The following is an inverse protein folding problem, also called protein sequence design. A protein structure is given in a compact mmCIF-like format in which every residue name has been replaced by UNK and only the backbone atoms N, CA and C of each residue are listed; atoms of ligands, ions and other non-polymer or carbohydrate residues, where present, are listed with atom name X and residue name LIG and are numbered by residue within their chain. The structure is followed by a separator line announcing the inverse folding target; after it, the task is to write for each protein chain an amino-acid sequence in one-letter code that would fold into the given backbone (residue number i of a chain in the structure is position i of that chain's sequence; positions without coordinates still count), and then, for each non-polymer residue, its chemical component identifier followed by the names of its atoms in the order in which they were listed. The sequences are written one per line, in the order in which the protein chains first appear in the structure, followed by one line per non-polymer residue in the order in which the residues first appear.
data_IF_372079042009
#
_entry.id   IF_372079042009
#
_cell.length_a   1.000
_cell.length_b   1.000
_cell.length_c   1.000
_cell.angle_alpha   90.00
_cell.angle_beta   90.00
_cell.angle_gamma   90.00
#
_symmetry.space_group_name_H-M   'P 1'
#
loop_
_entity.id
_entity.type
_entity.pdbx_description
1 polymer ?
#
# COMPACT_ATOMS: atom_id res chain seq x y z
N UNK A 1 13.99 -23.93 -29.08
CA UNK A 1 12.67 -23.35 -29.02
C UNK A 1 12.30 -23.80 -27.51
N UNK A 2 12.21 -22.89 -26.66
CA UNK A 2 11.76 -23.22 -25.49
C UNK A 2 10.03 -23.24 -25.38
N UNK A 3 9.22 -24.11 -24.38
CA UNK A 3 7.78 -23.87 -24.64
C UNK A 3 7.50 -22.67 -23.64
N UNK A 4 7.42 -21.70 -24.51
CA UNK A 4 7.10 -20.42 -22.67
C UNK A 4 6.04 -20.80 -21.73
N UNK A 5 5.10 -21.95 -22.15
CA UNK A 5 3.93 -22.50 -21.19
C UNK A 5 4.63 -23.37 -20.16
N UNK A 6 5.20 -23.66 -19.73
CA UNK A 6 5.89 -24.09 -18.70
C UNK A 6 6.67 -23.71 -17.94
N UNK A 7 7.36 -22.44 -17.90
CA UNK A 7 7.70 -21.34 -17.52
C UNK A 7 6.84 -20.09 -16.48
N UNK A 8 5.82 -20.15 -17.41
CA UNK A 8 4.57 -19.44 -16.83
C UNK A 8 4.26 -20.50 -15.28
N UNK A 9 3.77 -21.81 -15.46
CA UNK A 9 3.61 -22.45 -14.18
C UNK A 9 3.92 -22.15 -13.59
N UNK A 10 5.78 -22.46 -13.82
CA UNK A 10 6.92 -22.87 -12.72
C UNK A 10 6.61 -21.24 -11.52
N UNK A 11 6.54 -20.39 -12.14
CA UNK A 11 6.20 -18.86 -12.07
C UNK A 11 5.06 -18.46 -11.31
N UNK A 12 4.30 -19.11 -12.17
CA UNK A 12 2.66 -18.86 -11.02
C UNK A 12 2.86 -19.47 -9.74
N UNK A 13 3.30 -20.83 -10.11
CA UNK A 13 3.52 -21.68 -8.81
C UNK A 13 4.28 -21.41 -7.40
N UNK A 14 5.64 -20.50 -7.82
CA UNK A 14 6.07 -19.61 -6.97
C UNK A 14 5.68 -18.45 -6.27
N UNK A 15 4.62 -17.99 -6.78
CA UNK A 15 3.93 -16.63 -6.85
C UNK A 15 2.92 -17.16 -5.95
N UNK A 16 2.06 -18.29 -6.06
CA UNK A 16 1.50 -18.99 -4.88
C UNK A 16 2.01 -19.12 -3.73
N UNK A 17 3.48 -19.66 -3.80
CA UNK A 17 3.99 -20.12 -2.63
C UNK A 17 4.49 -18.91 -2.03
N UNK A 18 4.63 -17.71 -2.63
CA UNK A 18 5.27 -16.44 -1.80
C UNK A 18 3.88 -16.28 -1.25
N UNK A 19 2.89 -15.62 -1.84
CA UNK A 19 1.48 -15.02 -1.30
C UNK A 19 0.51 -16.18 0.11
N UNK A 20 1.23 -17.27 0.11
CA UNK A 20 0.78 -17.85 1.09
C UNK A 20 2.33 -17.78 2.63
N UNK A 21 3.34 -17.41 1.63
CA UNK A 21 4.60 -17.12 3.05
C UNK A 21 4.09 -15.63 3.76
N UNK A 22 3.59 -15.06 2.68
CA UNK A 22 3.31 -13.38 2.85
C UNK A 22 2.03 -13.64 3.99
N UNK A 23 1.19 -14.53 3.70
CA UNK A 23 -0.31 -14.41 4.49
C UNK A 23 0.28 -15.33 6.18
N UNK A 24 0.83 -15.92 5.88
CA UNK A 24 1.36 -16.37 6.87
C UNK A 24 2.12 -15.69 8.24
N UNK A 25 2.88 -14.56 7.60
CA UNK A 25 3.68 -13.73 8.01
C UNK A 25 2.82 -13.04 8.88
N UNK A 26 1.71 -12.05 7.78
CA UNK A 26 0.47 -11.31 8.24
C UNK A 26 -0.43 -11.71 9.60
N UNK A 27 -1.24 -13.07 9.31
CA UNK A 27 -2.00 -13.87 9.77
C UNK A 27 -1.90 -14.62 11.12
N UNK A 28 -0.71 -14.84 11.22
CA UNK A 28 -0.27 -15.83 12.30
C UNK A 28 -0.17 -14.93 13.47
N UNK A 29 -0.28 -13.95 13.49
CA UNK A 29 -0.18 -13.12 14.86
C UNK A 29 -2.22 -13.04 15.72
N UNK A 30 -3.11 -13.34 14.48
CA UNK A 30 -4.35 -13.50 15.44
C UNK A 30 -4.70 -14.43 15.63
N UNK A 31 -3.73 -15.94 15.20
CA UNK A 31 -4.36 -17.17 16.12
C UNK A 31 -3.11 -17.43 17.32
N UNK A 32 -2.67 -16.26 17.78
CA UNK A 32 -1.74 -16.50 19.29
C UNK A 32 -2.64 -17.29 20.27
N UNK A 33 -4.02 -16.89 20.24
CA UNK A 33 -4.75 -18.12 21.61
C UNK A 33 -4.36 -19.27 21.42
N UNK A 34 -4.48 -19.76 19.95
CA UNK A 34 -3.86 -21.49 19.78
C UNK A 34 -2.88 -21.29 19.10
N UNK A 35 -1.94 -21.73 20.12
CA UNK A 35 -0.45 -21.91 20.29
C UNK A 35 0.14 -23.14 19.38
N UNK A 36 -0.92 -24.62 19.03
CA UNK A 36 -1.09 -25.38 18.38
C UNK A 36 -1.20 -25.55 17.00
N UNK A 37 -1.96 -24.52 16.48
CA UNK A 37 -2.87 -23.97 15.66
C UNK A 37 -1.46 -22.95 14.76
N UNK A 38 -1.08 -22.55 15.32
CA UNK A 38 0.08 -21.86 15.16
C UNK A 38 1.16 -22.16 14.36
N UNK A 39 1.89 -23.29 15.41
CA UNK A 39 3.29 -24.24 15.17
C UNK A 39 2.96 -25.14 13.35
N UNK A 40 1.37 -25.57 13.60
CA UNK A 40 1.11 -25.91 12.32
C UNK A 40 1.21 -25.04 11.64
N UNK A 41 0.79 -23.87 11.38
CA UNK A 41 0.95 -23.14 10.19
C UNK A 41 2.62 -22.65 10.00
N UNK A 42 3.50 -22.19 11.10
CA UNK A 42 4.95 -22.15 10.71
C UNK A 42 5.32 -23.45 10.27
N UNK A 43 5.28 -24.64 10.78
CA UNK A 43 5.55 -25.86 10.12
C UNK A 43 5.28 -25.63 8.46
N UNK A 44 3.96 -25.55 8.25
CA UNK A 44 3.52 -25.42 6.52
C UNK A 44 4.31 -24.49 5.76
N UNK A 45 4.78 -23.40 6.24
CA UNK A 45 5.46 -22.00 6.18
C UNK A 45 6.90 -22.43 5.58
N UNK A 46 7.68 -23.27 6.50
CA UNK A 46 9.02 -23.57 6.34
C UNK A 46 9.09 -24.62 5.18
N UNK A 47 8.33 -25.40 5.14
CA UNK A 47 7.78 -26.48 3.71
C UNK A 47 7.90 -25.50 2.95
N UNK A 48 7.02 -24.97 2.72
CA UNK A 48 6.31 -23.78 1.87
C UNK A 48 7.79 -23.18 0.88
N UNK A 49 8.64 -22.77 2.10
CA UNK A 49 10.14 -21.57 1.75
C UNK A 49 10.74 -22.71 1.16
N UNK A 50 11.09 -23.90 1.92
CA UNK A 50 11.98 -24.94 1.02
C UNK A 50 11.41 -25.43 0.31
N UNK A 51 10.24 -25.50 -0.46
CA UNK A 51 9.53 -26.53 -1.82
C UNK A 51 10.31 -24.85 -2.54
N UNK A 52 10.07 -23.57 -2.15
CA UNK A 52 10.57 -22.44 -2.94
C UNK A 52 11.72 -22.11 -3.91
N UNK A 53 12.61 -22.77 -2.70
CA UNK A 53 13.95 -22.91 -2.53
C UNK A 53 14.49 -23.84 -3.42
N UNK A 54 14.00 -24.94 -3.54
CA UNK A 54 14.37 -26.11 -4.50
C UNK A 54 14.09 -25.35 -5.66
N UNK A 55 12.77 -24.95 -5.91
CA UNK A 55 12.24 -24.85 -7.26
C UNK A 55 13.35 -23.68 -8.16
N UNK A 56 13.73 -22.63 -7.50
CA UNK A 56 14.86 -21.82 -7.58
C UNK A 56 15.97 -22.53 -7.98
N UNK A 57 16.10 -23.49 -6.88
CA UNK A 57 17.18 -24.49 -7.77
C UNK A 57 17.29 -25.29 -9.05
N UNK A 58 15.85 -26.24 -9.05
CA UNK A 58 15.82 -26.24 -10.71
C UNK A 58 15.63 -25.56 -11.52
N UNK A 59 15.10 -24.51 -11.79
CA UNK A 59 15.02 -23.53 -12.82
C UNK A 59 16.81 -23.18 -13.16
N UNK A 60 17.64 -23.19 -12.03
CA UNK A 60 19.14 -22.20 -11.82
C UNK A 60 19.62 -23.87 -12.87
N UNK A 61 19.14 -25.54 -12.96
CA UNK A 61 19.74 -26.06 -13.27
C UNK A 61 19.33 -26.46 -14.86
N UNK A 62 18.18 -25.88 -15.16
CA UNK A 62 17.38 -26.21 -16.26
C UNK A 62 17.81 -24.89 -17.25
N UNK A 63 19.18 -24.26 -16.44
CA UNK A 63 19.26 -22.71 -17.68
C UNK A 63 20.72 -23.38 -18.65
N UNK A 64 20.12 -22.73 -20.22
CA UNK A 64 21.12 -23.30 -20.72
C UNK A 64 22.60 -22.95 -20.62
N UNK A 65 23.27 -21.79 -20.26
CA UNK A 65 24.30 -21.31 -19.48
C UNK A 65 24.78 -22.53 -18.54
N UNK A 66 24.05 -23.04 -17.68
CA UNK A 66 24.17 -24.36 -16.92
C UNK A 66 24.94 -25.37 -17.60
N UNK A 67 24.15 -25.66 -18.47
CA UNK A 67 23.95 -27.14 -19.50
C UNK A 67 24.92 -26.78 -20.31
N UNK A 68 25.54 -25.42 -21.02
CA UNK A 68 26.53 -25.37 -21.57
C UNK A 68 28.18 -25.43 -20.74
N UNK A 69 27.95 -25.52 -19.30
CA UNK A 69 29.27 -25.86 -18.62
C UNK A 69 30.16 -25.28 -18.08
N UNK A 70 28.95 -23.31 -18.21
CA UNK A 70 29.57 -22.31 -17.66
C UNK A 70 29.09 -21.71 -16.26
N UNK A 71 29.44 -23.16 -15.49
CA UNK A 71 28.44 -22.74 -14.17
C UNK A 71 29.11 -21.98 -13.32
N UNK A 72 30.42 -21.88 -13.67
CA UNK A 72 31.39 -20.59 -12.55
C UNK A 72 31.12 -19.33 -12.90
N UNK A 73 30.76 -18.79 -13.92
CA UNK A 73 29.77 -17.86 -14.18
C UNK A 73 28.55 -17.07 -13.43
N UNK A 74 28.06 -18.40 -13.76
CA UNK A 74 25.90 -18.58 -13.45
C UNK A 74 26.56 -18.60 -11.91
N UNK A 75 26.86 -18.69 -10.92
CA UNK A 75 27.38 -18.83 -9.64
C UNK A 75 27.85 -17.45 -8.99
N UNK A 76 28.40 -16.62 -9.89
CA UNK A 76 29.21 -15.57 -9.78
C UNK A 76 28.14 -14.95 -9.93
N UNK A 77 27.16 -14.49 -10.90
CA UNK A 77 26.13 -13.94 -10.69
C UNK A 77 25.32 -14.08 -10.14
N UNK A 78 24.59 -15.04 -9.80
CA UNK A 78 23.51 -15.30 -8.94
C UNK A 78 23.83 -15.21 -6.86
N UNK A 79 24.73 -15.81 -6.64
CA UNK A 79 25.73 -15.83 -5.55
C UNK A 79 24.66 -14.88 -4.41
N UNK A 80 24.43 -13.20 -4.95
CA UNK A 80 23.77 -13.09 -3.97
C UNK A 80 22.28 -13.41 -3.18
N UNK A 81 21.69 -13.57 -4.64
CA UNK A 81 20.00 -14.24 -4.57
C UNK A 81 19.83 -15.91 -3.58
N UNK A 82 21.21 -16.60 -4.04
CA UNK A 82 21.75 -17.78 -3.07
C UNK A 82 21.97 -17.81 -2.02
N UNK A 83 22.52 -16.89 -1.49
CA UNK A 83 23.09 -16.47 -0.10
C UNK A 83 22.04 -15.80 0.24
N UNK A 84 20.80 -14.95 -0.44
CA UNK A 84 19.98 -14.17 0.91
C UNK A 84 19.00 -14.76 1.28
N UNK A 85 18.51 -16.38 -0.36
CA UNK A 85 17.27 -17.26 0.10
C UNK A 85 17.92 -17.85 1.42
N UNK A 86 19.33 -18.54 1.44
CA UNK A 86 19.28 -18.84 2.43
C UNK A 86 19.57 -18.56 3.88
N UNK A 87 20.06 -17.07 3.73
CA UNK A 87 19.75 -16.22 5.25
C UNK A 87 17.92 -15.90 5.73
N UNK A 88 17.63 -16.02 4.75
CA UNK A 88 16.47 -15.73 4.95
C UNK A 88 15.69 -17.35 5.36
N UNK A 89 15.77 -18.35 5.13
CA UNK A 89 15.26 -19.44 5.65
C UNK A 89 15.77 -20.02 6.97
N UNK A 90 16.83 -19.49 7.29
CA UNK A 90 17.58 -19.91 8.32
C UNK A 90 16.91 -18.69 9.41
N UNK A 91 16.58 -17.27 8.89
CA UNK A 91 16.27 -16.36 9.83
C UNK A 91 14.85 -16.74 10.64
N UNK A 92 13.88 -17.51 9.23
CA UNK A 92 12.45 -17.60 9.55
C UNK A 92 12.62 -19.01 10.51
N UNK A 93 13.42 -20.20 10.61
CA UNK A 93 13.31 -21.01 11.59
C UNK A 93 13.61 -20.33 13.04
N UNK A 94 14.70 -19.91 12.51
CA UNK A 94 15.41 -19.50 13.92
C UNK A 94 14.28 -18.58 14.93
N UNK A 95 13.35 -17.18 13.91
CA UNK A 95 12.39 -16.77 14.73
C UNK A 95 10.81 -18.19 15.31
N UNK A 96 10.30 -18.84 13.77
CA UNK A 96 9.07 -19.49 14.15
C UNK A 96 10.13 -20.48 15.49
N UNK A 97 11.05 -21.14 15.84
CA UNK A 97 11.57 -21.80 16.88
C UNK A 97 11.37 -20.99 18.42
N UNK A 98 12.03 -19.69 17.96
CA UNK A 98 11.90 -18.43 19.09
C UNK A 98 10.65 -18.31 19.65
N UNK A 99 9.49 -18.21 18.37
CA UNK A 99 8.33 -17.64 19.46
C UNK A 99 7.57 -18.93 19.72
N UNK A 100 7.64 -19.65 19.48
CA UNK A 100 7.22 -21.13 19.65
C UNK A 100 7.47 -21.49 21.24
N UNK A 101 8.94 -21.12 21.37
CA UNK A 101 9.28 -21.22 22.78
C UNK A 101 8.77 -20.39 23.94
N UNK A 102 8.67 -19.48 23.43
CA UNK A 102 8.42 -18.73 24.29
C UNK A 102 6.55 -18.33 24.70
N UNK A 103 5.52 -18.52 23.28
CA UNK A 103 4.24 -18.70 23.69
C UNK A 103 3.77 -20.20 24.14
N UNK A 104 4.63 -21.13 23.87
CA UNK A 104 4.23 -22.63 24.54
C UNK A 104 3.87 -22.44 26.15
N UNK A 105 4.26 -22.17 26.89
CA UNK A 105 4.02 -21.98 28.65
C UNK A 105 3.46 -20.96 28.99
N UNK A 106 3.56 -19.37 27.68
CA UNK A 106 2.77 -18.29 27.96
C UNK A 106 1.92 -17.97 27.42
N UNK A 107 0.66 -18.53 27.05
CA UNK A 107 0.08 -17.76 25.45
C UNK A 107 -0.83 -16.33 25.35
N UNK A 108 -1.32 -16.27 26.79
CA UNK A 108 -1.41 -14.61 26.97
C UNK A 108 -0.45 -13.70 27.44
N UNK A 109 0.79 -14.12 27.43
CA UNK A 109 1.95 -13.15 27.85
C UNK A 109 2.27 -12.13 26.61
N UNK A 110 2.32 -11.06 26.14
CA UNK A 110 2.38 -9.83 25.35
C UNK A 110 4.11 -9.96 25.30
N UNK A 111 4.92 -11.22 24.34
CA UNK A 111 5.94 -11.42 24.20
C UNK A 111 6.68 -10.20 23.21
N UNK A 112 6.27 -8.61 23.13
CA UNK A 112 7.49 -7.83 22.99
C UNK A 112 8.50 -8.05 23.78
N UNK A 113 10.12 -8.81 23.18
CA UNK A 113 11.05 -8.95 23.52
C UNK A 113 12.09 -7.64 22.74
N UNK A 114 12.78 -6.67 23.70
CA UNK A 114 13.78 -5.50 23.32
C UNK A 114 14.24 -6.07 21.73
N UNK A 115 14.51 -7.42 21.54
CA UNK A 115 15.22 -7.74 20.30
C UNK A 115 14.27 -7.72 19.26
N UNK A 116 12.93 -7.73 19.22
CA UNK A 116 11.86 -7.70 18.41
C UNK A 116 11.39 -6.02 18.10
N UNK A 117 11.40 -5.34 19.53
CA UNK A 117 11.50 -4.12 19.20
C UNK A 117 13.09 -3.29 18.64
N UNK A 118 13.51 -3.51 18.90
CA UNK A 118 15.20 -3.10 17.90
C UNK A 118 15.16 -3.24 16.23
N UNK A 119 14.53 -4.53 15.97
CA UNK A 119 14.26 -4.66 15.09
C UNK A 119 13.24 -4.06 14.63
N UNK A 120 11.67 -3.70 14.63
CA UNK A 120 10.90 -2.99 14.81
C UNK A 120 11.21 -1.21 14.61
N UNK A 121 11.97 -0.81 15.10
CA UNK A 121 12.98 0.07 15.49
C UNK A 121 13.80 0.41 14.47
N UNK A 122 14.77 -0.33 13.92
CA UNK A 122 15.51 -0.48 12.69
C UNK A 122 14.32 -0.70 11.32
N UNK A 123 13.39 -1.38 11.22
CA UNK A 123 12.61 -1.08 10.12
C UNK A 123 11.59 -0.05 9.92
N UNK A 124 11.48 0.87 11.28
CA UNK A 124 11.00 2.24 11.04
C UNK A 124 11.69 3.08 10.80
N UNK A 125 13.31 3.00 11.45
CA UNK A 125 14.31 3.94 11.07
C UNK A 125 14.40 3.85 9.39
N UNK A 126 14.54 2.57 9.03
CA UNK A 126 14.84 2.72 7.42
C UNK A 126 13.47 2.98 6.57
N UNK A 127 12.66 3.54 7.51
CA UNK A 127 11.47 4.26 7.14
C UNK A 127 11.00 5.75 6.99
N UNK A 128 12.27 6.09 7.85
CA UNK A 128 11.63 7.36 8.46
C UNK A 128 12.38 8.82 7.26
N UNK A 129 11.63 8.98 6.49
CA UNK A 129 11.67 10.34 5.53
C UNK A 129 10.32 10.37 5.22
N UNK A 130 9.33 9.75 4.60
CA UNK A 130 7.84 10.39 4.25
C UNK A 130 7.25 9.43 5.17
N UNK A 131 5.80 9.93 5.33
CA UNK A 131 4.82 9.31 5.95
C UNK A 131 4.18 8.44 5.35
N UNK A 132 4.28 7.19 5.76
CA UNK A 132 4.15 5.80 5.22
C UNK A 132 2.12 6.21 5.36
N UNK A 133 1.37 6.41 5.98
CA UNK A 133 0.17 6.60 5.88
C UNK A 133 -0.61 7.83 5.15
N UNK A 134 0.11 8.77 5.03
CA UNK A 134 -0.27 10.06 3.92
C UNK A 134 -0.16 9.26 2.70
N UNK A 135 0.80 8.77 2.35
CA UNK A 135 1.30 8.36 0.87
C UNK A 135 0.23 7.18 0.66
N UNK A 136 -0.72 6.94 1.67
CA UNK A 136 -1.58 6.01 0.97
C UNK A 136 -2.98 6.79 0.54
N UNK A 137 -2.94 7.69 1.44
CA UNK A 137 -4.00 8.00 1.34
C UNK A 137 -4.29 8.77 0.13
N UNK A 138 -3.07 9.54 -0.55
CA UNK A 138 -2.82 10.15 -1.67
C UNK A 138 -3.21 9.06 -2.41
N UNK A 139 -2.67 8.38 -2.49
CA UNK A 139 -2.70 7.23 -3.39
C UNK A 139 -4.63 6.81 -3.65
N UNK A 140 -5.13 6.32 -3.13
CA UNK A 140 -6.36 5.89 -2.63
C UNK A 140 -7.78 6.91 -3.19
N UNK A 141 -7.11 8.38 -2.72
CA UNK A 141 -7.82 9.33 -2.87
C UNK A 141 -7.88 9.96 -4.66
N UNK A 142 -6.48 9.78 -5.00
CA UNK A 142 -6.20 9.63 -6.52
C UNK A 142 -7.23 9.05 -7.32
N UNK A 143 -7.46 7.53 -6.77
CA UNK A 143 -7.98 6.52 -7.77
C UNK A 143 -9.59 6.76 -7.22
N UNK A 144 -10.21 7.12 -5.89
CA UNK A 144 -11.68 7.85 -5.68
C UNK A 144 -12.24 9.03 -6.18
N UNK A 145 -10.99 9.55 -6.39
CA UNK A 145 -11.36 11.03 -6.88
C UNK A 145 -11.33 11.00 -8.45
N UNK A 146 -10.81 9.70 -9.22
CA UNK A 146 -11.14 9.81 -10.58
C UNK A 146 -12.35 9.16 -11.16
N UNK A 147 -12.94 7.92 -10.15
CA UNK A 147 -14.03 7.26 -10.11
C UNK A 147 -14.87 8.42 -9.70
N UNK A 148 -14.94 9.53 -8.97
CA UNK A 148 -15.86 10.52 -8.86
C UNK A 148 -16.46 11.31 -9.91
N UNK A 149 -15.32 12.02 -10.70
CA UNK A 149 -14.98 12.68 -11.78
C UNK A 149 -16.27 12.03 -12.67
N UNK A 150 -15.63 10.60 -13.19
CA UNK A 150 -16.54 10.00 -14.03
C UNK A 150 -18.46 9.76 -14.02
N UNK A 151 -18.04 9.27 -12.42
CA UNK A 151 -19.25 9.15 -12.17
C UNK A 151 -20.72 10.66 -11.74
N UNK A 152 -20.18 11.47 -11.70
CA UNK A 152 -20.40 12.92 -11.62
C UNK A 152 -20.63 13.27 -12.95
N UNK A 153 -19.67 13.01 -13.88
CA UNK A 153 -20.04 13.68 -15.69
C UNK A 153 -21.16 12.57 -15.88
N UNK A 154 -21.65 11.38 -15.26
CA UNK A 154 -22.52 10.63 -15.98
C UNK A 154 -24.09 11.06 -15.31
N UNK A 155 -24.23 11.44 -14.05
CA UNK A 155 -24.96 12.00 -12.82
C UNK A 155 -25.23 13.27 -14.17
N UNK A 156 -24.34 14.18 -14.17
CA UNK A 156 -25.10 15.46 -14.96
C UNK A 156 -25.82 15.12 -16.40
N UNK A 157 -25.04 14.08 -17.11
CA UNK A 157 -26.18 13.48 -18.17
C UNK A 157 -27.41 13.06 -18.16
N UNK A 158 -27.87 12.55 -17.04
CA UNK A 158 -28.65 12.12 -16.48
C UNK A 158 -29.93 13.20 -16.06
N UNK A 159 -29.02 13.84 -15.06
CA UNK A 159 -30.00 15.15 -14.62
C UNK A 159 -30.43 16.14 -15.69
N UNK A 160 -29.64 16.38 -16.82
CA UNK A 160 -29.64 17.21 -17.85
C UNK A 160 -30.68 16.64 -18.71
N UNK A 161 -31.36 15.27 -18.70
CA UNK A 161 -32.17 14.63 -19.65
C UNK A 161 -33.03 14.81 -18.95
N UNK A 162 -33.55 14.01 -17.96
CA UNK A 162 -34.39 14.00 -17.02
C UNK A 162 -35.06 14.61 -16.06
N UNK A 163 -34.12 15.12 -15.55
CA UNK A 163 -34.79 16.30 -14.37
C UNK A 163 -34.93 17.50 -15.03
N UNK A 164 -36.07 18.94 -14.88
CA UNK A 164 -36.43 20.12 -15.13
C UNK A 164 -34.68 20.89 -14.41
N UNK A 165 -34.11 20.77 -14.98
CA UNK A 165 -32.79 21.28 -14.45
C UNK A 165 -32.20 22.78 -14.97
N UNK A 166 -32.40 23.96 -14.67
CA UNK A 166 -32.24 25.21 -15.77
C UNK A 166 -30.26 24.96 -16.22
N UNK A 167 -30.48 25.62 -17.34
CA UNK A 167 -29.33 25.64 -17.90
C UNK A 167 -28.25 25.92 -17.40
N UNK A 168 -28.01 27.18 -16.89
CA UNK A 168 -27.69 28.17 -16.33
C UNK A 168 -26.47 27.26 -15.02
N UNK A 169 -27.64 26.94 -14.77
CA UNK A 169 -27.16 26.32 -13.28
C UNK A 169 -26.26 24.70 -13.94
N UNK A 170 -26.47 23.86 -14.42
CA UNK A 170 -26.23 23.05 -15.08
C UNK A 170 -24.69 22.99 -15.43
N UNK A 171 -24.74 24.37 -16.56
CA UNK A 171 -23.29 24.59 -16.95
C UNK A 171 -22.42 25.07 -15.87
N UNK A 172 -22.91 25.80 -14.75
CA UNK A 172 -22.16 26.54 -13.42
C UNK A 172 -21.44 25.05 -12.73
N UNK A 173 -22.37 24.07 -12.74
CA UNK A 173 -22.22 22.78 -12.11
C UNK A 173 -20.58 21.75 -12.86
N UNK A 174 -20.69 21.91 -14.35
CA UNK A 174 -19.85 21.12 -14.83
C UNK A 174 -18.21 22.13 -15.11
N UNK A 175 -19.14 23.08 -14.96
CA UNK A 175 -17.41 24.26 -15.33
C UNK A 175 -16.62 24.41 -13.61
N UNK A 176 -17.44 24.27 -12.53
CA UNK A 176 -16.90 23.74 -10.90
C UNK A 176 -16.55 22.51 -11.11
N UNK A 177 -17.37 21.68 -11.66
CA UNK A 177 -16.40 20.41 -11.60
C UNK A 177 -14.99 20.32 -12.64
N UNK A 178 -14.60 20.88 -13.69
CA UNK A 178 -13.46 21.07 -14.21
C UNK A 178 -13.02 21.90 -13.28
N UNK A 179 -13.01 23.00 -12.86
CA UNK A 179 -12.39 23.54 -11.92
C UNK A 179 -11.88 22.98 -10.38
N UNK A 180 -12.72 21.88 -10.00
CA UNK A 180 -12.43 20.63 -9.16
C UNK A 180 -11.37 20.06 -9.36
N UNK A 181 -11.73 19.44 -10.32
CA UNK A 181 -10.53 18.37 -11.16
C UNK A 181 -9.03 18.36 -11.18
N UNK A 182 -8.82 20.33 -11.77
CA UNK A 182 -7.48 21.17 -11.68
C UNK A 182 -6.68 21.21 -10.23
N UNK A 183 -7.87 21.74 -9.00
CA UNK A 183 -7.47 21.99 -7.89
C UNK A 183 -7.09 20.26 -7.45
N UNK A 184 -7.67 19.51 -7.29
CA UNK A 184 -7.61 18.14 -6.45
C UNK A 184 -6.13 17.67 -7.07
N UNK A 185 -5.73 17.29 -8.58
CA UNK A 185 -4.77 16.79 -9.31
C UNK A 185 -3.91 17.52 -8.64
N UNK A 186 -3.97 18.97 -8.57
CA UNK A 186 -2.51 19.99 -7.94
C UNK A 186 -1.98 19.65 -6.87
N UNK A 187 -3.20 19.52 -6.33
CA UNK A 187 -3.27 19.28 -4.55
C UNK A 187 -2.57 17.70 -4.09
N UNK A 188 -3.00 16.62 -4.86
CA UNK A 188 -2.68 15.39 -4.66
C UNK A 188 -0.99 15.08 -5.15
N UNK A 189 -0.94 16.00 -6.79
CA UNK A 189 0.85 16.18 -6.77
C UNK A 189 1.45 16.82 -5.70
N UNK A 190 1.48 17.85 -5.50
CA UNK A 190 1.91 18.51 -4.60
C UNK A 190 2.04 17.78 -3.28
N UNK A 191 1.19 16.95 -2.88
CA UNK A 191 1.02 16.77 -1.24
C UNK A 191 1.95 15.15 -1.52
N UNK A 192 2.28 14.17 -2.51
CA UNK A 192 2.84 13.05 -2.67
C UNK A 192 4.14 13.82 -2.96
N UNK A 193 4.87 15.09 -3.63
CA UNK A 193 6.11 15.35 -4.07
C UNK A 193 6.53 15.91 -2.58
N UNK A 194 5.95 16.39 -1.87
CA UNK A 194 5.93 17.31 -0.31
C UNK A 194 6.35 16.10 0.48
N UNK A 195 5.48 15.13 0.42
CA UNK A 195 6.10 13.86 1.47
C UNK A 195 7.05 12.93 1.95
N UNK A 196 7.27 12.55 -0.01
CA UNK A 196 8.48 11.94 -0.65
C UNK A 196 9.37 12.22 -0.83
N UNK A 197 9.52 13.47 -0.70
CA UNK A 197 10.82 14.85 -1.01
C UNK A 197 11.04 15.44 0.36
N UNK A 198 10.38 15.58 2.00
CA UNK A 198 10.29 15.76 2.58
C UNK A 198 10.63 17.46 2.63
N UNK A 199 9.88 17.93 1.53
CA UNK A 199 10.03 19.46 1.40
C UNK A 199 8.54 20.20 2.11
N UNK A 200 8.63 21.13 2.80
CA UNK A 200 7.99 21.92 3.78
C UNK A 200 6.79 22.52 2.72
N UNK A 201 7.16 23.39 1.73
CA UNK A 201 7.10 24.42 0.80
C UNK A 201 5.80 23.89 0.00
N UNK A 202 6.01 22.53 -0.69
CA UNK A 202 5.44 21.64 -1.78
C UNK A 202 3.76 21.07 -0.55
N UNK A 203 4.57 20.40 0.79
CA UNK A 203 3.32 20.31 1.30
C UNK A 203 2.76 21.20 2.13
N UNK A 204 2.78 22.81 2.25
CA UNK A 204 2.12 23.66 2.83
C UNK A 204 1.43 24.16 0.90
N UNK A 205 1.24 24.04 0.30
CA UNK A 205 0.98 24.01 -0.83
C UNK A 205 -0.58 22.80 -1.17
N UNK A 206 0.04 21.70 -0.66
CA UNK A 206 -0.93 20.52 -0.80
C UNK A 206 -2.07 21.04 0.42
N UNK A 207 -1.48 21.58 1.42
CA UNK A 207 -2.71 22.19 2.85
C UNK A 207 -3.41 23.61 2.36
N UNK A 208 -2.70 24.14 1.57
CA UNK A 208 -3.60 25.30 1.40
C UNK A 208 -4.22 25.03 0.28
N UNK A 209 -3.86 23.98 -0.81
CA UNK A 209 -5.62 23.70 -1.72
C UNK A 209 -6.55 22.74 -1.18
N UNK A 210 -6.23 21.94 0.14
CA UNK A 210 -7.28 21.70 1.05
C UNK A 210 -8.28 22.32 1.46
N UNK A 211 -8.01 23.43 1.42
CA UNK A 211 -9.51 24.44 1.88
C UNK A 211 -10.17 24.82 0.35
N UNK A 212 -9.70 24.77 -0.92
CA UNK A 212 -10.59 25.07 -1.96
C UNK A 212 -11.10 23.62 -2.10
N UNK A 213 -10.67 22.77 -2.22
CA UNK A 213 -10.90 21.16 -2.09
C UNK A 213 -12.22 21.02 -1.27
N UNK A 214 -12.31 21.33 -0.43
CA UNK A 214 -13.19 20.95 0.98
C UNK A 214 -14.25 22.01 0.51
N UNK A 215 -14.16 23.17 0.21
CA UNK A 215 -15.43 23.98 -0.56
C UNK A 215 -16.27 23.35 -1.74
N UNK A 216 -15.71 22.42 -2.54
CA UNK A 216 -16.18 22.50 -3.89
C UNK A 216 -16.68 20.93 -3.38
N UNK A 217 -16.67 19.98 -2.18
CA UNK A 217 -17.12 19.35 -2.07
C UNK A 217 -18.46 19.29 -1.68
N UNK A 218 -18.46 20.32 -0.29
CA UNK A 218 -19.89 21.06 0.25
C UNK A 218 -20.32 21.73 -0.35
N UNK A 219 -19.69 22.37 -1.51
CA UNK A 219 -20.86 23.14 -2.55
C UNK A 219 -21.83 22.17 -3.63
N UNK A 220 -20.88 20.97 -3.71
CA UNK A 220 -22.35 19.88 -4.60
C UNK A 220 -23.02 18.84 -3.42
N UNK A 221 -22.41 19.02 -1.93
CA UNK A 221 -23.22 18.68 -0.84
C UNK A 221 -24.50 19.45 -0.70
N UNK A 222 -24.37 20.70 -0.59
CA UNK A 222 -25.14 21.72 0.31
C UNK A 222 -26.30 22.34 -0.96
N UNK A 223 -25.18 23.26 -1.99
CA UNK A 223 -25.82 24.31 -2.91
C UNK A 223 -26.14 24.02 -4.18
N UNK A 224 -25.86 22.61 -4.52
CA UNK A 224 -25.69 22.24 -5.82
C UNK A 224 -27.76 21.92 -6.40
N UNK A 225 -28.82 22.34 -7.70
CA UNK A 225 -29.92 22.53 -7.37
C UNK A 225 -30.76 21.21 -7.17
N UNK A 226 -30.36 19.92 -7.51
CA UNK A 226 -30.65 18.57 -6.90
C UNK A 226 -29.25 17.48 -6.58
N UNK A 227 -29.94 17.32 -5.32
CA UNK A 227 -28.49 16.18 -5.25
C UNK A 227 -29.77 15.14 -5.01
N UNK A 228 -28.59 14.02 -5.87
CA UNK A 228 -29.43 12.82 -5.08
C UNK A 228 -28.28 12.04 -4.13
N UNK A 229 -29.13 11.07 -3.45
CA UNK A 229 -28.72 10.50 -2.34
C UNK A 229 -27.17 9.79 -2.47
N UNK A 230 -26.67 9.39 -3.68
CA UNK A 230 -25.59 8.84 -4.51
C UNK A 230 -24.35 9.66 -4.70
N UNK A 231 -24.92 10.98 -4.87
CA UNK A 231 -23.88 12.06 -4.51
C UNK A 231 -23.37 12.70 -3.16
N UNK A 232 -24.91 12.64 -2.49
CA UNK A 232 -24.68 13.16 -0.93
C UNK A 232 -23.10 12.17 -0.30
N UNK A 233 -23.31 11.09 -0.72
CA UNK A 233 -22.68 9.59 -0.17
C UNK A 233 -21.00 9.69 -0.39
N UNK A 234 -21.05 10.00 -1.33
CA UNK A 234 -19.99 10.21 -2.59
C UNK A 234 -19.25 11.36 -1.93
N UNK A 235 -19.79 12.91 -1.80
CA UNK A 235 -19.00 13.73 -1.12
C UNK A 235 -18.94 13.84 0.32
N UNK A 236 -19.48 13.15 0.49
CA UNK A 236 -19.71 12.76 2.39
C UNK A 236 -17.81 11.74 2.25
N UNK A 237 -18.23 10.67 1.75
CA UNK A 237 -16.79 10.09 1.65
C UNK A 237 -15.68 10.88 1.31
N UNK A 238 -16.13 11.94 0.84
CA UNK A 238 -14.47 12.86 -0.32
C UNK A 238 -14.32 13.79 0.94
N UNK A 239 -15.08 14.37 1.43
CA UNK A 239 -14.58 15.16 2.91
C UNK A 239 -14.23 14.36 3.77
N UNK A 240 -14.49 13.04 4.22
CA UNK A 240 -13.43 12.21 5.11
C UNK A 240 -12.47 12.30 4.60
N UNK A 241 -12.12 11.73 3.22
CA UNK A 241 -10.56 11.88 2.95
C UNK A 241 -9.88 12.93 3.19
N UNK A 242 -10.54 13.76 2.62
CA UNK A 242 -9.41 15.24 2.83
C UNK A 242 -9.63 15.91 4.38
N UNK A 243 -10.48 15.21 4.98
CA UNK A 243 -9.81 15.77 6.56
C UNK A 243 -8.77 15.00 7.22
N UNK A 244 -8.86 13.50 6.84
CA UNK A 244 -7.77 12.50 7.29
C UNK A 244 -6.48 12.89 6.65
N UNK A 245 -6.54 13.54 5.44
CA UNK A 245 -5.25 13.98 4.69
C UNK A 245 -4.62 15.39 5.37
N UNK A 246 -5.86 16.45 5.68
CA UNK A 246 -5.55 17.41 5.92
C UNK A 246 -4.84 16.91 7.67
N UNK A 247 -5.37 16.58 7.88
CA UNK A 247 -4.58 16.19 9.24
C UNK A 247 -3.31 16.07 9.19
N UNK A 248 -2.91 14.69 8.93
CA UNK A 248 -1.86 14.02 8.69
C UNK A 248 -0.73 15.08 8.07
N UNK A 249 -1.11 15.39 6.85
CA UNK A 249 -0.20 17.20 6.41
C UNK A 249 0.20 18.31 7.68
N UNK A 250 -0.46 18.46 8.19
CA UNK A 250 -0.18 19.38 9.02
C UNK A 250 0.67 18.38 10.26
N UNK A 251 0.51 17.36 10.43
CA UNK A 251 1.40 16.10 11.94
C UNK A 251 2.87 16.32 10.76
N UNK A 252 2.47 16.08 9.65
CA UNK A 252 4.03 15.73 8.68
C UNK A 252 4.70 17.15 8.74
N UNK A 253 3.68 18.29 8.23
CA UNK A 253 4.67 19.59 8.32
C UNK A 253 5.05 20.21 10.08
N UNK A 254 4.19 19.62 10.78
CA UNK A 254 4.72 19.93 12.37
C UNK A 254 5.97 19.44 12.46
N UNK A 255 6.51 17.99 12.14
CA UNK A 255 7.51 16.90 12.29
C UNK A 255 8.63 17.85 11.43
N UNK A 256 8.45 17.89 10.44
CA UNK A 256 10.01 18.69 9.69
C UNK A 256 10.21 19.84 9.76
N UNK A 257 8.65 20.96 10.75
CA UNK A 257 9.46 22.18 11.44
C UNK A 257 10.02 21.60 12.70
N UNK A 258 10.03 20.88 13.06
CA UNK A 258 10.88 20.53 14.64
C UNK A 258 12.22 19.93 14.07
N UNK A 259 12.41 19.36 13.18
CA UNK A 259 13.59 18.95 12.50
C UNK A 259 14.77 19.92 12.36
N UNK A 260 14.16 21.00 11.50
CA UNK A 260 14.83 22.06 11.34
C UNK A 260 15.02 23.21 12.07
N UNK A 261 14.77 23.10 13.43
CA UNK A 261 15.44 23.56 14.89
C UNK A 261 16.28 22.87 15.09
N UNK A 262 16.80 22.22 15.00
CA UNK A 262 17.97 20.88 15.22
C UNK A 262 19.27 21.27 15.23
#
# INVERSE_FOLDING_TARGET
MLQTSNYSLVLSLQFLLLSYDLFVNSFSELLRMAPVIQLVLFIIQDIAILFNIIIIFLMFFNTFVFQAGLVNLLFHKFKGTIVLTAVYFALSISFHVWVMNLRWKNSNSFVWTDGLQTLFVFQRLGKRLSSTPLEILFFLNGWYYATYFLLELFIFLYKGLLLPYPTANLVLDVVMLLLYLGIEVIRLFFGTKGNLCQRKMPLGISVALSFPSAMMASYYLLLQTYVLRLEAVMNGILLFFCGSELLLEVLTLAALSSMDRI
#
